data_IF_906720785273
#
_entry.id   IF_906720785273
#
_cell.length_a   1.000
_cell.length_b   1.000
_cell.length_c   1.000
_cell.angle_alpha   90.00
_cell.angle_beta   90.00
_cell.angle_gamma   90.00
#
_symmetry.space_group_name_H-M   'P 1'
#
loop_
_entity.id
_entity.type
_entity.pdbx_description
1 polymer ?
#
# COMPACT_ATOMS: atom_id res chain seq x y z
N UNK A 1 78.04 -12.39 25.72
CA UNK A 1 76.60 -12.50 26.11
C UNK A 1 75.79 -11.03 26.65
N UNK A 2 75.82 -10.35 25.97
CA UNK A 2 74.09 -10.31 25.12
C UNK A 2 72.99 -10.21 26.71
N UNK A 3 72.66 -8.82 27.07
CA UNK A 3 71.32 -8.14 26.28
C UNK A 3 70.11 -8.32 26.98
N UNK A 4 69.09 -8.20 27.51
CA UNK A 4 67.66 -7.69 26.60
C UNK A 4 67.19 -6.76 27.86
N UNK A 5 66.76 -5.75 27.38
CA UNK A 5 65.90 -4.67 28.09
C UNK A 5 64.60 -4.78 28.74
N UNK A 6 63.63 -3.68 29.68
CA UNK A 6 62.73 -4.03 30.08
C UNK A 6 61.68 -3.02 29.27
N UNK A 7 60.41 -3.94 28.58
CA UNK A 7 59.27 -3.28 27.28
C UNK A 7 59.17 -2.63 28.05
N UNK A 8 58.50 -1.36 27.55
CA UNK A 8 57.80 0.05 27.83
C UNK A 8 56.71 -0.36 26.81
N UNK A 9 55.56 -0.10 27.87
CA UNK A 9 54.33 -0.41 28.03
C UNK A 9 53.80 1.34 27.16
N UNK A 10 52.84 0.48 26.11
CA UNK A 10 51.95 1.58 25.16
C UNK A 10 51.05 1.88 25.46
N UNK A 11 50.56 3.18 25.34
CA UNK A 11 49.42 3.58 25.80
C UNK A 11 47.82 3.63 25.08
N UNK A 12 47.22 3.06 25.91
CA UNK A 12 45.95 2.75 24.94
C UNK A 12 45.14 4.07 23.76
N UNK A 13 44.64 3.11 22.81
CA UNK A 13 44.16 4.06 21.71
C UNK A 13 42.99 4.65 22.24
N UNK A 14 42.40 5.88 22.08
CA UNK A 14 41.12 6.23 22.37
C UNK A 14 40.02 5.75 21.39
N UNK A 15 38.85 4.76 22.21
CA UNK A 15 37.73 4.33 21.89
C UNK A 15 37.02 5.47 21.19
N UNK A 16 37.14 5.46 20.10
CA UNK A 16 36.22 6.45 19.63
C UNK A 16 35.32 5.51 17.99
N UNK A 17 34.54 4.55 18.56
CA UNK A 17 33.77 4.27 17.49
C UNK A 17 32.08 5.23 18.07
N UNK A 18 31.74 5.57 16.43
CA UNK A 18 30.54 6.40 16.36
C UNK A 18 29.43 5.49 16.89
N UNK A 19 28.54 6.48 17.39
CA UNK A 19 27.13 5.83 18.04
C UNK A 19 26.46 5.46 16.66
N UNK A 20 26.46 3.66 17.65
CA UNK A 20 26.05 2.61 16.47
C UNK A 20 24.13 3.12 16.50
N UNK A 21 23.63 3.81 15.42
CA UNK A 21 22.37 4.70 14.70
C UNK A 21 21.31 3.26 15.12
N UNK A 22 20.98 3.44 16.15
CA UNK A 22 19.80 2.11 16.76
C UNK A 22 19.20 2.79 16.39
N UNK A 23 18.18 2.12 15.22
CA UNK A 23 17.28 2.37 14.30
C UNK A 23 16.56 1.95 15.26
N UNK A 24 15.33 3.01 15.93
CA UNK A 24 14.50 2.59 16.21
C UNK A 24 13.18 1.39 15.53
N UNK A 25 13.47 0.38 15.62
CA UNK A 25 12.11 -0.55 14.97
C UNK A 25 10.97 -0.35 15.88
N UNK A 26 9.88 0.42 15.24
CA UNK A 26 8.45 0.59 15.95
C UNK A 26 8.00 -1.04 16.56
N UNK A 27 7.22 -0.88 18.19
CA UNK A 27 7.46 -2.49 18.74
C UNK A 27 6.01 -2.92 18.35
N UNK A 28 5.67 -2.68 17.16
CA UNK A 28 4.69 -3.52 16.67
C UNK A 28 4.12 -3.54 15.05
N UNK A 29 3.27 -4.15 14.66
CA UNK A 29 2.88 -4.30 13.31
C UNK A 29 1.85 -2.99 12.88
N UNK A 30 2.47 -2.20 11.79
CA UNK A 30 1.60 -0.99 10.81
C UNK A 30 0.09 -1.62 10.78
N UNK A 31 -0.89 -1.37 10.66
CA UNK A 31 -2.11 -1.41 10.84
C UNK A 31 -2.84 -0.53 9.36
N UNK A 32 -3.28 -1.01 8.39
CA UNK A 32 -3.35 -0.89 7.13
C UNK A 32 -5.11 -0.70 7.07
N UNK A 33 -5.54 -0.09 6.58
CA UNK A 33 -6.80 -0.02 6.63
C UNK A 33 -7.25 0.34 4.82
N UNK A 34 -8.00 -0.65 3.74
CA UNK A 34 -7.96 0.06 2.50
C UNK A 34 -9.83 -0.44 2.02
N UNK A 35 -9.91 0.96 0.78
CA UNK A 35 -11.02 0.73 0.20
C UNK A 35 -10.87 1.22 -0.52
N UNK A 36 -11.72 0.58 -1.64
CA UNK A 36 -12.27 1.65 -3.16
C UNK A 36 -13.64 0.80 -3.39
N UNK A 37 -13.84 2.36 -4.43
CA UNK A 37 -15.62 2.13 -4.64
C UNK A 37 -15.47 3.37 -6.75
N UNK A 38 -16.31 2.74 -7.16
CA UNK A 38 -16.97 2.98 -8.69
C UNK A 38 -18.02 3.23 -8.96
N UNK A 39 -18.38 4.29 -9.40
CA UNK A 39 -20.15 4.38 -9.54
C UNK A 39 -19.73 5.26 -11.02
N UNK A 40 -20.74 4.62 -12.12
CA UNK A 40 -20.83 3.52 -11.80
C UNK A 40 -19.74 2.65 -12.41
N UNK A 41 -19.91 1.11 -12.38
CA UNK A 41 -18.89 0.35 -12.44
C UNK A 41 -18.78 -0.48 -13.83
N UNK A 42 -17.92 -0.23 -14.68
CA UNK A 42 -16.75 0.88 -14.75
C UNK A 42 -17.39 2.06 -14.69
N UNK A 43 -16.29 3.47 -14.62
CA UNK A 43 -16.77 4.79 -13.94
C UNK A 43 -15.85 5.40 -13.08
N UNK A 44 -16.68 6.58 -12.97
CA UNK A 44 -15.77 8.01 -11.68
C UNK A 44 -15.50 6.31 -10.68
N UNK A 45 -14.16 6.70 -10.17
CA UNK A 45 -13.48 5.26 -8.72
C UNK A 45 -12.92 6.23 -7.73
N UNK A 46 -12.57 5.64 -6.90
CA UNK A 46 -11.79 6.20 -5.86
C UNK A 46 -11.12 5.40 -4.79
N UNK A 47 -9.94 5.75 -4.19
CA UNK A 47 -9.45 4.44 -3.25
C UNK A 47 -9.43 5.67 -2.48
N UNK A 48 -9.03 4.91 -1.22
CA UNK A 48 -8.20 5.32 0.02
C UNK A 48 -7.39 4.62 0.96
N UNK A 49 -6.41 4.63 1.66
CA UNK A 49 -6.06 3.67 3.04
C UNK A 49 -5.52 5.03 3.70
N UNK A 50 -5.96 4.13 4.73
CA UNK A 50 -5.98 4.75 6.55
C UNK A 50 -4.73 3.79 7.19
N UNK A 51 -3.47 4.44 7.47
CA UNK A 51 -2.37 3.72 7.96
C UNK A 51 -2.42 4.37 9.99
N UNK A 52 -2.12 2.83 10.88
CA UNK A 52 -1.64 3.44 12.04
C UNK A 52 -0.70 2.67 12.63
N UNK A 53 0.57 3.39 12.57
CA UNK A 53 1.91 2.52 13.29
C UNK A 53 1.52 2.66 14.60
N UNK A 54 2.65 1.96 15.19
CA UNK A 54 2.37 1.64 16.98
C UNK A 54 2.24 2.51 17.63
N UNK A 55 3.01 3.97 17.45
CA UNK A 55 3.29 4.95 18.08
C UNK A 55 1.17 5.89 18.38
N UNK A 56 0.72 5.29 17.03
CA UNK A 56 -0.83 5.78 17.33
C UNK A 56 -0.73 6.50 16.20
N UNK A 57 -0.01 7.35 15.31
CA UNK A 57 0.20 8.30 14.17
C UNK A 57 -0.78 7.59 13.28
N UNK A 58 -1.91 8.56 12.73
CA UNK A 58 -2.46 7.96 11.43
C UNK A 58 -2.02 8.77 10.50
N UNK A 59 -1.78 8.41 9.06
CA UNK A 59 -2.25 8.64 7.78
C UNK A 59 -3.03 8.70 7.34
N UNK A 60 -3.39 9.60 6.19
CA UNK A 60 -4.83 9.17 5.53
C UNK A 60 -4.05 9.30 3.63
N UNK A 61 -4.50 8.67 2.99
CA UNK A 61 -4.08 8.60 1.78
C UNK A 61 -5.21 8.15 0.44
N UNK A 62 -5.65 9.39 -0.29
CA UNK A 62 -6.65 8.85 -1.73
C UNK A 62 -6.22 9.36 -2.54
N UNK A 63 -7.24 9.22 -3.56
CA UNK A 63 -6.87 9.08 -4.90
C UNK A 63 -8.16 8.41 -5.52
N UNK A 64 -8.65 9.55 -6.81
CA UNK A 64 -9.06 8.83 -7.85
C UNK A 64 -9.19 9.18 -9.50
N UNK A 65 -9.65 8.38 -10.28
CA UNK A 65 -9.79 8.05 -11.56
C UNK A 65 -11.33 8.37 -12.16
N UNK A 66 -11.52 9.36 -13.15
CA UNK A 66 -12.35 9.16 -14.06
C UNK A 66 -13.26 8.11 -14.68
N UNK A 67 -12.08 7.02 -14.92
CA UNK A 67 -12.98 6.15 -15.40
C UNK A 67 -11.73 4.96 -15.19
N UNK A 68 -12.38 3.83 -14.31
CA UNK A 68 -12.39 2.86 -13.44
C UNK A 68 -13.08 1.78 -13.27
N UNK A 69 -12.64 0.86 -12.06
CA UNK A 69 -13.52 -0.02 -11.68
C UNK A 69 -13.18 -0.08 -10.18
N UNK A 70 -14.31 -1.01 -9.65
CA UNK A 70 -14.39 -1.20 -8.30
C UNK A 70 -12.89 -2.20 -7.84
N UNK A 71 -12.99 -2.81 -8.47
CA UNK A 71 -11.50 -3.88 -8.02
C UNK A 71 -10.05 -3.39 -8.21
N UNK A 72 -10.00 -2.16 -9.37
CA UNK A 72 -9.05 -1.56 -9.54
C UNK A 72 -8.66 -0.38 -8.64
N UNK A 73 -9.40 0.15 -8.05
CA UNK A 73 -9.58 1.17 -7.00
C UNK A 73 -9.09 0.67 -5.76
N UNK A 74 -9.46 -0.81 -5.29
CA UNK A 74 -9.58 -1.44 -4.14
C UNK A 74 -7.67 -2.15 -3.98
N UNK A 75 -7.52 -2.82 -5.07
CA UNK A 75 -5.83 -2.75 -5.74
C UNK A 75 -4.91 -1.74 -5.77
N UNK A 76 -5.54 -0.59 -5.90
CA UNK A 76 -4.95 1.02 -6.13
C UNK A 76 -4.45 1.16 -4.66
N UNK A 77 -5.76 0.83 -3.17
CA UNK A 77 -5.45 0.91 -2.33
C UNK A 77 -4.11 -0.05 -1.43
N UNK A 78 -4.23 -0.94 -1.38
CA UNK A 78 -3.00 -1.92 -1.38
C UNK A 78 -2.63 -1.27 -1.56
N UNK A 79 -2.16 -1.18 -2.74
CA UNK A 79 -0.53 -1.13 -3.23
C UNK A 79 0.08 0.78 -2.83
N UNK A 80 -0.63 1.33 -3.19
CA UNK A 80 -0.54 3.14 -2.72
C UNK A 80 -0.08 2.51 -0.85
N UNK A 81 -1.07 2.13 -0.23
CA UNK A 81 -0.49 1.77 1.48
C UNK A 81 0.75 1.20 1.52
N UNK A 82 1.30 0.07 1.10
CA UNK A 82 2.41 -0.59 1.08
C UNK A 82 3.47 0.68 0.68
N UNK A 83 3.62 0.83 -0.73
CA UNK A 83 4.73 1.82 -1.41
C UNK A 83 4.56 2.98 -0.68
N UNK A 84 4.09 3.60 0.16
CA UNK A 84 3.98 4.78 1.56
C UNK A 84 5.05 4.28 2.05
N UNK A 85 5.00 3.34 3.09
CA UNK A 85 6.12 3.03 4.06
C UNK A 85 7.67 2.60 3.37
N UNK A 86 8.60 3.46 4.10
CA UNK A 86 10.08 3.88 3.63
C UNK A 86 10.49 2.81 3.98
N UNK A 87 10.65 1.94 5.04
CA UNK A 87 11.15 0.73 5.46
C UNK A 87 10.22 -0.37 5.80
N UNK A 88 11.13 -1.80 5.36
CA UNK A 88 11.03 -3.33 5.85
C UNK A 88 9.85 -2.67 7.30
N UNK A 89 8.09 -3.20 7.20
CA UNK A 89 7.59 -3.34 7.92
C UNK A 89 6.71 -4.38 8.57
N UNK A 90 6.21 -4.98 9.65
CA UNK A 90 5.39 -6.04 9.90
C UNK A 90 3.88 -4.59 9.51
N UNK A 91 3.16 -5.14 8.50
CA UNK A 91 1.89 -4.74 7.95
C UNK A 91 0.75 -5.71 8.55
N UNK A 92 -0.66 -4.64 8.93
CA UNK A 92 -1.83 -6.14 9.04
C UNK A 92 -2.71 -4.97 7.95
N UNK A 93 -3.10 -5.31 7.03
CA UNK A 93 -4.03 -5.30 6.07
C UNK A 93 -5.43 -5.54 6.43
N UNK A 94 -6.20 -4.31 6.45
CA UNK A 94 -7.95 -4.94 6.91
C UNK A 94 -8.56 -4.19 5.80
N UNK A 95 -9.12 -5.41 4.82
CA UNK A 95 -10.12 -4.95 4.04
C UNK A 95 -11.49 -5.60 3.96
N UNK A 96 -12.62 -5.36 3.39
CA UNK A 96 -13.37 -6.25 3.25
C UNK A 96 -13.79 -6.99 1.76
N UNK A 97 -13.03 -6.51 1.07
CA UNK A 97 -12.56 -6.94 -0.31
C UNK A 97 -12.22 -8.77 -0.53
N UNK A 98 -12.84 -9.36 -0.59
CA UNK A 98 -12.08 -10.60 -0.82
C UNK A 98 -11.65 -11.08 -2.17
N UNK A 99 -11.65 -9.98 -3.19
CA UNK A 99 -11.26 -9.84 -4.38
C UNK A 99 -9.56 -9.79 -4.22
N UNK A 100 -9.34 -8.27 -3.28
CA UNK A 100 -7.89 -8.38 -2.89
C UNK A 100 -7.09 -8.86 -1.85
N UNK A 101 -8.07 -9.39 -0.70
CA UNK A 101 -7.56 -10.46 0.19
C UNK A 101 -6.95 -11.39 0.24
N UNK A 102 -8.03 -12.26 -0.26
CA UNK A 102 -8.29 -13.97 -0.98
C UNK A 102 -7.16 -13.82 -2.43
N UNK A 103 -7.46 -13.00 -2.99
CA UNK A 103 -6.17 -12.61 -4.34
C UNK A 103 -4.68 -12.38 -3.96
N UNK A 104 -4.89 -11.83 -2.68
CA UNK A 104 -2.87 -11.27 -2.38
C UNK A 104 -2.55 -12.84 -1.59
N UNK A 105 -3.51 -13.47 -0.98
CA UNK A 105 -2.96 -14.98 0.12
C UNK A 105 -3.41 -16.04 -0.53
N UNK A 106 -3.94 -16.48 -1.88
CA UNK A 106 -4.21 -18.15 -2.38
C UNK A 106 -4.11 -17.58 -3.72
N UNK A 107 -4.13 -16.33 -4.88
CA UNK A 107 -3.77 -16.67 -5.90
C UNK A 107 -2.78 -16.07 -6.44
N UNK A 108 -2.16 -15.11 -5.82
CA UNK A 108 -0.49 -14.52 -6.32
C UNK A 108 0.74 -15.14 -6.70
N UNK A 109 1.02 -16.39 -5.89
CA UNK A 109 1.52 -17.36 -5.57
C UNK A 109 1.98 -17.92 -6.87
N UNK A 110 0.26 -18.80 -7.38
CA UNK A 110 0.16 -19.41 -8.36
C UNK A 110 0.19 -18.66 -9.73
N UNK A 111 -0.74 -17.56 -9.68
CA UNK A 111 -0.23 -16.35 -10.83
C UNK A 111 0.98 -16.23 -11.17
N UNK A 112 2.11 -15.92 -10.36
CA UNK A 112 3.18 -16.01 -10.61
C UNK A 112 4.04 -16.92 -11.07
N UNK A 113 4.10 -18.19 -10.55
CA UNK A 113 4.55 -19.46 -11.01
C UNK A 113 3.42 -19.99 -12.68
N UNK A 114 2.23 -19.37 -13.07
CA UNK A 114 1.89 -19.68 -14.23
C UNK A 114 2.00 -17.83 -14.90
N UNK A 115 3.12 -17.43 -15.09
CA UNK A 115 3.43 -16.73 -15.98
C UNK A 115 2.10 -15.38 -16.04
N UNK A 116 1.29 -15.07 -14.97
CA UNK A 116 0.18 -14.52 -15.24
C UNK A 116 -0.87 -14.84 -15.77
N UNK A 117 -1.29 -16.54 -16.14
CA UNK A 117 -2.60 -17.16 -16.51
C UNK A 117 -3.49 -17.67 -15.77
N UNK A 118 -4.37 -17.62 -15.92
CA UNK A 118 -5.23 -17.82 -14.50
C UNK A 118 -5.56 -19.52 -15.27
N UNK A 119 -6.91 -20.70 -14.76
CA UNK A 119 -6.93 -21.86 -14.85
C UNK A 119 -7.65 -22.20 -16.22
N UNK A 120 -8.01 -21.33 -16.90
CA UNK A 120 -8.25 -21.34 -18.54
C UNK A 120 -7.36 -20.88 -19.47
N UNK A 121 -6.07 -20.80 -18.92
CA UNK A 121 -4.87 -20.48 -20.03
C UNK A 121 -4.81 -18.99 -20.27
N UNK A 122 -6.01 -18.16 -19.96
CA UNK A 122 -6.14 -16.43 -20.20
C UNK A 122 -4.99 -15.52 -19.52
N UNK A 123 -4.98 -14.36 -19.81
CA UNK A 123 -4.10 -13.15 -18.96
C UNK A 123 -5.08 -12.94 -17.57
N UNK A 124 -4.76 -13.05 -16.22
CA UNK A 124 -5.23 -12.63 -15.35
C UNK A 124 -5.92 -11.35 -15.40
N UNK A 125 -6.95 -11.02 -14.87
CA UNK A 125 -7.85 -9.58 -15.08
C UNK A 125 -6.58 -8.78 -14.00
N UNK A 126 -6.37 -7.52 -14.68
CA UNK A 126 -5.72 -6.37 -13.73
C UNK A 126 -4.39 -6.93 -13.70
N UNK A 127 -3.74 -7.71 -14.19
CA UNK A 127 -2.54 -8.04 -13.89
C UNK A 127 -1.34 -7.11 -13.93
N UNK A 128 -1.38 -5.52 -14.47
CA UNK A 128 -0.88 -4.96 -14.33
C UNK A 128 -0.77 -4.09 -12.69
N UNK A 129 -1.71 -4.28 -11.77
CA UNK A 129 -1.95 -3.74 -10.65
C UNK A 129 -1.66 -5.17 -9.52
N UNK A 130 -2.03 -6.38 -10.10
CA UNK A 130 -1.35 -7.72 -9.19
C UNK A 130 -0.34 -7.53 -9.14
N UNK A 131 0.84 -6.99 -10.64
CA UNK A 131 2.15 -7.23 -10.26
C UNK A 131 2.75 -6.23 -10.02
N UNK A 132 2.44 -5.19 -9.94
CA UNK A 132 2.77 -3.94 -8.89
C UNK A 132 2.39 -4.52 -7.65
N UNK A 133 1.38 -4.77 -6.88
CA UNK A 133 1.30 -5.18 -5.56
C UNK A 133 1.70 -6.20 -5.13
N UNK A 134 2.50 -7.32 -6.14
CA UNK A 134 3.41 -8.49 -5.49
C UNK A 134 4.88 -8.12 -5.51
N UNK A 135 4.99 -6.79 -5.92
CA UNK A 135 6.38 -5.99 -6.03
C UNK A 135 6.57 -5.35 -4.32
N UNK A 136 5.17 -4.33 -4.14
CA UNK A 136 4.79 -4.15 -2.92
C UNK A 136 5.36 -4.96 -1.64
N UNK A 137 3.88 -6.01 -1.65
CA UNK A 137 4.09 -7.04 -1.01
C UNK A 137 5.53 -7.74 -0.68
N UNK A 138 6.33 -7.70 -1.72
CA UNK A 138 7.57 -8.27 -1.36
C UNK A 138 8.75 -7.46 -0.59
N UNK A 139 8.39 -6.18 -0.29
CA UNK A 139 9.28 -5.29 0.64
C UNK A 139 8.49 -5.33 2.08
N UNK A 140 7.27 -6.26 2.34
CA UNK A 140 7.08 -5.95 3.82
C UNK A 140 6.85 -7.53 4.17
N UNK A 141 6.65 -7.83 5.42
CA UNK A 141 5.59 -8.75 6.23
C UNK A 141 4.64 -8.47 6.15
N UNK A 142 3.31 -8.61 5.25
CA UNK A 142 2.45 -8.74 5.33
C UNK A 142 1.20 -9.89 5.38
N UNK A 143 0.74 -9.74 6.73
CA UNK A 143 -0.75 -9.90 7.31
C UNK A 143 -1.80 -9.48 6.57
N UNK A 144 -2.45 -9.95 5.56
CA UNK A 144 -4.36 -9.77 5.35
C UNK A 144 -4.85 -10.21 6.46
N UNK A 145 -6.35 -9.39 6.71
CA UNK A 145 -7.38 -9.30 7.56
C UNK A 145 -8.71 -9.15 7.45
N UNK A 146 -9.57 -10.15 7.09
CA UNK A 146 -11.12 -9.51 6.46
C UNK A 146 -11.48 -9.23 7.37
N UNK A 147 -11.78 -7.39 7.07
CA UNK A 147 -13.03 -6.91 7.53
C UNK A 147 -14.10 -6.85 7.09
N UNK A 148 -15.77 -6.83 8.24
CA UNK A 148 -16.56 -7.26 8.18
C UNK A 148 -16.86 -5.89 7.39
N UNK A 149 -17.98 -5.76 6.46
CA UNK A 149 -18.31 -4.79 5.62
C UNK A 149 -19.27 -4.01 6.37
N UNK A 150 -18.89 -3.22 6.72
CA UNK A 150 -19.87 -1.08 7.44
C UNK A 150 -19.47 -1.67 9.06
N UNK A 151 -18.85 -2.23 9.63
CA UNK A 151 -18.90 -2.66 11.19
C UNK A 151 -18.25 -0.95 11.40
N UNK A 152 -18.67 -1.00 12.77
CA UNK A 152 -18.15 0.39 13.56
C UNK A 152 -16.75 0.74 13.79
N UNK A 153 -15.95 0.57 12.83
CA UNK A 153 -14.42 0.60 13.37
C UNK A 153 -14.34 1.75 12.53
N UNK A 154 -13.73 2.78 13.60
CA UNK A 154 -13.26 4.26 12.80
C UNK A 154 -12.61 4.64 11.96
N UNK A 155 -11.57 3.44 11.85
CA UNK A 155 -10.54 3.67 10.16
C UNK A 155 -11.41 3.55 9.16
N UNK A 156 -12.18 1.93 8.97
CA UNK A 156 -12.79 1.65 8.22
C UNK A 156 -13.87 2.87 7.48
N UNK A 157 -14.63 3.58 8.52
CA UNK A 157 -15.35 4.97 8.57
C UNK A 157 -14.89 6.17 7.85
N UNK A 158 -13.03 6.36 8.24
CA UNK A 158 -12.26 7.22 7.68
C UNK A 158 -12.40 6.87 6.24
N UNK A 159 -11.48 5.69 5.58
CA UNK A 159 -11.53 5.06 4.36
C UNK A 159 -13.00 4.99 3.60
N UNK A 160 -14.06 5.03 3.92
CA UNK A 160 -15.67 5.38 3.23
C UNK A 160 -15.36 6.36 3.13
N UNK A 161 -15.34 7.56 3.85
CA UNK A 161 -15.57 8.86 3.61
C UNK A 161 -14.61 9.76 2.64
N UNK A 162 -13.32 9.03 2.64
CA UNK A 162 -12.32 9.57 1.78
C UNK A 162 -12.57 8.78 0.31
N UNK A 163 -13.21 7.41 0.18
CA UNK A 163 -13.02 6.94 -1.11
C UNK A 163 -14.44 7.89 -1.50
N UNK A 164 -15.74 7.68 -0.56
CA UNK A 164 -16.80 8.57 -1.22
C UNK A 164 -16.93 10.20 -1.58
N UNK A 165 -15.69 11.03 -1.24
CA UNK A 165 -15.40 12.07 -1.30
C UNK A 165 -14.25 11.91 -2.92
N UNK A 166 -13.38 11.19 -2.68
CA UNK A 166 -13.10 11.27 -3.99
C UNK A 166 -14.03 10.47 -5.41
N UNK A 167 -15.01 9.50 -5.27
CA UNK A 167 -15.87 9.85 -6.24
C UNK A 167 -16.80 10.84 -6.38
N UNK A 168 -16.90 11.30 -6.18
CA UNK A 168 -17.71 13.01 -6.26
C UNK A 168 -16.75 13.40 -7.09
N UNK A 169 -15.59 13.39 -6.33
CA UNK A 169 -14.41 14.51 -7.49
C UNK A 169 -14.18 14.15 -8.61
N UNK A 170 -14.27 12.71 -9.00
CA UNK A 170 -14.09 12.43 -10.20
C UNK A 170 -15.45 12.46 -10.86
N UNK A 171 -16.19 12.21 -10.63
CA UNK A 171 -17.52 12.67 -11.16
C UNK A 171 -17.54 14.26 -11.50
N UNK A 172 -17.19 14.64 -10.28
CA UNK A 172 -17.18 16.38 -10.95
C UNK A 172 -15.97 16.51 -12.09
N UNK A 173 -14.70 16.44 -11.66
CA UNK A 173 -13.78 16.51 -13.28
C UNK A 173 -14.46 15.58 -14.60
N UNK A 174 -15.28 14.74 -14.55
CA UNK A 174 -15.91 14.48 -15.73
C UNK A 174 -16.79 14.93 -16.52
N UNK A 175 -17.71 15.70 -15.44
CA UNK A 175 -18.85 16.25 -15.93
C UNK A 175 -17.84 17.81 -16.44
N UNK A 176 -17.17 18.57 -15.70
CA UNK A 176 -16.76 19.54 -16.59
C UNK A 176 -15.79 19.49 -17.69
N UNK A 177 -14.81 18.35 -18.18
CA UNK A 177 -14.18 17.85 -19.15
C UNK A 177 -15.24 17.47 -20.27
N UNK A 178 -16.73 16.98 -20.47
CA UNK A 178 -17.43 16.65 -21.02
C UNK A 178 -18.10 18.46 -21.57
N UNK A 179 -17.88 18.89 -20.69
CA UNK A 179 -18.54 20.42 -20.52
C UNK A 179 -16.98 21.50 -22.00
N UNK A 180 -16.59 21.11 -21.46
CA UNK A 180 -15.13 22.11 -22.40
C UNK A 180 -15.18 21.29 -23.26
N UNK A 181 -15.76 20.08 -23.97
CA UNK A 181 -15.20 19.21 -25.35
C UNK A 181 -16.72 19.34 -26.42
N UNK A 182 -17.83 19.90 -25.47
CA UNK A 182 -18.94 20.25 -26.37
C UNK A 182 -18.59 21.52 -26.73
N UNK A 183 -17.87 22.79 -26.52
CA UNK A 183 -17.69 23.76 -26.54
C UNK A 183 -16.99 24.15 -27.70
N UNK A 184 -16.05 23.12 -27.90
CA UNK A 184 -14.77 22.79 -29.29
C UNK A 184 -15.09 22.36 -30.19
N UNK A 185 -16.70 21.92 -30.59
CA UNK A 185 -17.22 20.99 -31.62
C UNK A 185 -18.06 22.50 -31.99
N UNK A 186 -18.47 23.68 -31.64
CA UNK A 186 -19.18 24.27 -32.55
C UNK A 186 -18.63 25.68 -32.96
N UNK A 187 -17.39 25.30 -33.69
CA UNK A 187 -16.94 26.14 -34.70
C UNK A 187 -16.94 25.99 -36.04
#
# INVERSE_FOLDING_TARGET
MTLSSPDAAKPPMPDNAPPSSSLVTPAGPISVWIGGACQPNPGCGAWAAVTRDPDGDVTELSGHHIQTTNNRMELYAAIRALEALSQLSDVTVHSDSEYVSTGARLWLRKWKACRWRNAKGKAVLNRDLWQRLSFAIDQHIVTWCHAPRGEHDPMGERVSRLVFKGVRRADAIRRQRSYLLQDEVEF
#
